data_IF_370338093681
#
_entry.id   IF_370338093681
#
_cell.length_a   1.000
_cell.length_b   1.000
_cell.length_c   1.000
_cell.angle_alpha   90.00
_cell.angle_beta   90.00
_cell.angle_gamma   90.00
#
_symmetry.space_group_name_H-M   'P 1'
#
loop_
_entity.id
_entity.type
_entity.pdbx_description
1 polymer ?
#
# COMPACT_ATOMS: atom_id res chain seq x y z
N UNK A 1 -23.75 -7.37 -9.93
CA UNK A 1 -23.14 -7.02 -8.97
C UNK A 1 -23.94 -6.04 -7.83
N UNK A 2 -24.15 -5.80 -6.69
CA UNK A 2 -24.55 -5.37 -5.79
C UNK A 2 -24.26 -4.37 -5.42
N UNK A 3 -24.62 -2.79 -4.67
CA UNK A 3 -23.67 -2.17 -3.81
C UNK A 3 -23.93 -2.70 -1.82
N UNK A 4 -22.57 -2.75 -1.80
CA UNK A 4 -22.16 -3.49 -0.08
C UNK A 4 -22.30 -2.70 0.50
N UNK A 5 -22.00 -2.75 1.80
CA UNK A 5 -21.58 -1.78 2.51
C UNK A 5 -20.76 -2.72 3.84
N UNK A 6 -19.79 -1.04 4.37
CA UNK A 6 -18.88 -1.50 5.28
C UNK A 6 -19.48 -1.02 7.01
N UNK A 7 -19.12 -2.17 7.55
CA UNK A 7 -19.07 -2.00 9.02
C UNK A 7 -17.85 -1.62 9.69
N UNK A 8 -17.83 -1.02 10.71
CA UNK A 8 -17.02 -0.44 12.18
C UNK A 8 -17.05 -1.36 12.67
N UNK A 9 -16.21 -2.29 12.54
CA UNK A 9 -15.39 -2.90 13.72
C UNK A 9 -15.22 -2.52 15.01
N UNK A 10 -14.43 -1.20 15.14
CA UNK A 10 -13.51 -1.03 16.51
C UNK A 10 -13.49 0.52 15.75
N UNK A 11 -13.67 1.27 17.10
CA UNK A 11 -12.95 2.92 16.99
C UNK A 11 -12.38 3.16 18.55
N UNK A 12 -10.88 3.69 18.31
CA UNK A 12 -10.41 4.09 19.19
C UNK A 12 -10.58 5.80 19.47
N UNK A 13 -10.12 6.48 20.29
CA UNK A 13 -10.52 7.83 20.50
C UNK A 13 -11.59 8.36 19.79
N UNK A 14 -11.30 9.71 19.54
CA UNK A 14 -12.65 10.38 18.06
C UNK A 14 -12.37 10.05 16.93
N UNK A 15 -13.46 8.97 16.34
CA UNK A 15 -13.96 9.00 14.55
C UNK A 15 -15.00 9.36 14.51
N UNK A 16 -15.29 10.25 13.25
CA UNK A 16 -16.66 10.40 12.40
C UNK A 16 -17.10 9.77 11.44
N UNK A 17 -17.90 9.93 10.89
CA UNK A 17 -18.39 9.39 9.48
C UNK A 17 -19.35 10.59 8.90
N UNK A 18 -19.34 10.69 7.67
CA UNK A 18 -20.32 11.74 7.06
C UNK A 18 -20.81 10.89 5.64
N UNK A 19 -22.37 10.03 5.91
CA UNK A 19 -23.11 9.53 5.28
C UNK A 19 -22.90 10.38 3.72
N UNK A 20 -23.42 9.89 2.59
CA UNK A 20 -23.51 10.78 1.43
C UNK A 20 -25.23 11.17 1.76
N UNK A 21 -25.29 12.34 0.69
CA UNK A 21 -26.00 13.13 0.87
C UNK A 21 -26.54 14.09 2.05
N UNK A 22 -25.55 13.93 3.20
CA UNK A 22 -25.79 14.19 4.78
C UNK A 22 -24.42 15.18 4.34
N UNK A 23 -24.86 16.65 5.40
CA UNK A 23 -23.45 17.46 5.74
C UNK A 23 -23.33 17.48 7.12
N UNK A 24 -24.26 16.42 7.67
CA UNK A 24 -23.32 15.73 9.15
C UNK A 24 -22.49 15.27 9.43
N UNK A 25 -21.05 15.80 10.39
CA UNK A 25 -20.49 14.48 10.81
C UNK A 25 -21.32 13.76 11.94
N UNK A 26 -21.28 12.30 11.85
CA UNK A 26 -22.02 11.47 12.65
C UNK A 26 -20.84 10.80 14.14
N UNK A 27 -20.67 10.98 15.03
CA UNK A 27 -19.70 9.85 15.54
C UNK A 27 -19.68 8.55 15.35
N UNK A 28 -18.49 8.08 15.38
CA UNK A 28 -18.13 6.87 15.46
C UNK A 28 -18.65 5.83 16.29
N UNK A 29 -19.34 4.53 15.88
CA UNK A 29 -19.18 3.26 17.20
C UNK A 29 -19.14 2.30 16.36
N UNK A 30 -18.62 1.09 17.31
CA UNK A 30 -18.77 -0.45 16.91
C UNK A 30 -20.24 -0.54 16.05
N UNK A 31 -20.17 -1.24 14.78
CA UNK A 31 -21.20 -1.99 14.07
C UNK A 31 -21.90 -0.92 13.18
N UNK A 32 -21.25 0.48 13.44
CA UNK A 32 -21.65 1.34 12.48
C UNK A 32 -21.74 0.86 11.28
N UNK A 33 -22.68 1.09 10.31
CA UNK A 33 -22.55 1.20 8.72
C UNK A 33 -22.34 2.33 8.28
N UNK A 34 -21.68 1.84 7.58
CA UNK A 34 -20.76 3.15 6.47
C UNK A 34 -21.51 2.44 4.67
N UNK A 35 -22.31 3.05 4.13
CA UNK A 35 -22.45 2.64 2.80
C UNK A 35 -21.76 2.86 1.92
N UNK A 36 -21.89 2.75 0.63
CA UNK A 36 -21.28 3.30 -0.71
C UNK A 36 -21.19 4.82 -0.80
N UNK A 37 -20.36 5.81 -0.88
CA UNK A 37 -20.05 7.31 -0.56
C UNK A 37 -20.01 7.78 0.55
N UNK A 38 -19.45 7.04 1.73
CA UNK A 38 -20.01 7.51 3.29
C UNK A 38 -18.26 8.13 3.22
N UNK A 39 -17.49 8.89 4.13
CA UNK A 39 -16.31 9.47 4.34
C UNK A 39 -16.16 8.90 5.87
N UNK A 40 -15.10 9.21 6.23
CA UNK A 40 -14.61 8.99 7.44
C UNK A 40 -13.55 9.77 7.89
N UNK A 41 -13.58 10.56 9.13
CA UNK A 41 -12.56 11.14 9.64
C UNK A 41 -12.14 10.81 11.01
N UNK A 42 -10.79 10.47 11.23
CA UNK A 42 -10.47 10.23 12.39
C UNK A 42 -9.22 11.67 13.08
N UNK A 43 -9.44 11.73 14.24
CA UNK A 43 -8.58 12.75 15.24
C UNK A 43 -7.42 12.57 15.52
N UNK A 44 -6.67 13.31 16.06
CA UNK A 44 -5.46 13.07 16.96
C UNK A 44 -6.17 11.52 18.02
N UNK A 45 -5.00 11.00 18.60
CA UNK A 45 -5.05 9.72 19.09
C UNK A 45 -6.36 8.64 18.53
N UNK A 46 -7.06 9.07 17.41
CA UNK A 46 -8.67 8.50 17.19
C UNK A 46 -7.89 7.24 15.75
N UNK A 47 -8.90 6.36 16.11
CA UNK A 47 -9.01 5.09 14.69
C UNK A 47 -9.73 4.35 14.73
N UNK A 48 -10.56 3.98 13.55
CA UNK A 48 -11.65 3.24 13.12
C UNK A 48 -10.85 1.83 12.08
N UNK A 49 -11.42 0.58 12.70
CA UNK A 49 -11.24 0.01 11.48
C UNK A 49 -12.83 -0.61 11.07
N UNK A 50 -13.10 -1.02 9.80
CA UNK A 50 -13.93 -1.08 9.09
C UNK A 50 -13.50 -2.54 8.09
N UNK A 51 -14.22 -3.13 8.28
CA UNK A 51 -14.99 -4.38 7.39
C UNK A 51 -15.60 -3.99 6.35
N UNK A 52 -15.15 -4.65 4.93
CA UNK A 52 -15.42 -4.73 3.94
C UNK A 52 -16.64 -5.54 3.53
N UNK A 53 -17.70 -5.03 2.69
CA UNK A 53 -18.04 -6.18 2.28
C UNK A 53 -17.79 -7.71 1.54
N UNK A 54 -16.50 -6.82 0.72
CA UNK A 54 -15.75 -8.32 0.63
C UNK A 54 -14.83 -9.10 1.58
N UNK A 55 -15.05 -9.05 3.05
CA UNK A 55 -14.27 -9.60 3.91
C UNK A 55 -12.71 -8.83 4.24
N UNK A 56 -12.00 -7.57 3.15
CA UNK A 56 -11.16 -7.06 3.19
C UNK A 56 -11.15 -6.09 4.74
N UNK A 57 -10.38 -5.88 5.49
CA UNK A 57 -10.03 -4.77 6.54
C UNK A 57 -9.51 -3.45 6.54
N UNK A 58 -9.87 -2.61 6.76
CA UNK A 58 -9.17 -0.92 6.93
C UNK A 58 -9.09 -0.78 8.08
N UNK A 59 -7.71 -0.32 8.56
CA UNK A 59 -7.84 -0.02 9.53
C UNK A 59 -7.30 1.68 9.17
N UNK A 60 -8.18 2.87 9.19
CA UNK A 60 -7.99 4.43 9.17
C UNK A 60 -7.40 4.96 10.43
N UNK A 61 -6.14 5.36 10.15
CA UNK A 61 -4.83 5.59 11.18
C UNK A 61 -5.64 6.75 11.81
N UNK A 62 -5.19 7.20 13.02
CA UNK A 62 -5.01 9.36 13.40
C UNK A 62 -4.54 10.20 12.26
N UNK A 63 -5.64 11.27 12.59
CA UNK A 63 -5.34 12.64 11.90
C UNK A 63 -5.34 12.03 9.77
N UNK A 64 -6.64 11.05 9.88
CA UNK A 64 -6.54 10.35 8.69
C UNK A 64 -7.97 10.64 7.96
N UNK A 65 -8.06 10.92 6.84
CA UNK A 65 -9.56 10.96 6.15
C UNK A 65 -9.38 10.30 4.88
N UNK A 66 -10.92 9.40 4.93
CA UNK A 66 -11.20 8.21 4.33
C UNK A 66 -12.03 8.19 3.26
N UNK A 67 -12.50 8.44 2.21
CA UNK A 67 -13.58 7.59 1.19
C UNK A 67 -13.73 6.60 0.93
N UNK A 68 -14.99 5.85 0.84
CA UNK A 68 -15.71 4.54 0.28
C UNK A 68 -16.21 4.88 -0.56
N UNK A 69 -15.47 5.12 -1.69
CA UNK A 69 -15.77 5.94 -2.94
C UNK A 69 -16.81 4.66 -3.71
N UNK A 70 -16.06 3.15 -3.56
CA UNK A 70 -17.32 2.66 -4.63
C UNK A 70 -17.29 0.88 -3.78
N UNK A 71 -18.46 0.66 -3.25
CA UNK A 71 -18.28 -1.24 -2.73
C UNK A 71 -19.08 -1.94 -3.02
N UNK A 72 -18.89 -2.71 -4.33
CA UNK A 72 -19.68 -3.55 -5.26
C UNK A 72 -19.25 -4.35 -5.10
N UNK A 73 -19.88 -5.69 -4.83
CA UNK A 73 -19.86 -6.87 -4.64
C UNK A 73 -20.45 -7.68 -4.97
N UNK A 74 -20.00 -8.81 -6.09
CA UNK A 74 -21.17 -9.93 -6.51
C UNK A 74 -21.09 -11.42 -5.69
N UNK A 75 -21.56 -11.69 -4.71
CA UNK A 75 -21.94 -12.58 -3.64
C UNK A 75 -21.83 -14.07 -4.82
N UNK A 76 -22.25 -13.81 -5.55
CA UNK A 76 -22.23 -15.60 -6.62
C UNK A 76 -21.08 -15.78 -6.91
N UNK A 77 -20.39 -14.64 -7.88
CA UNK A 77 -18.74 -14.50 -8.26
C UNK A 77 -18.14 -14.48 -7.64
N UNK A 78 -18.25 -13.89 -6.74
CA UNK A 78 -16.97 -13.35 -5.63
C UNK A 78 -16.29 -12.11 -6.44
N UNK A 79 -17.15 -11.56 -7.36
CA UNK A 79 -16.38 -10.44 -8.34
C UNK A 79 -16.32 -9.20 -7.42
N UNK A 80 -15.83 -8.29 -7.02
CA UNK A 80 -16.00 -6.77 -6.55
C UNK A 80 -14.88 -6.09 -7.35
N UNK A 81 -15.94 -4.44 -7.00
CA UNK A 81 -15.07 -3.08 -7.30
C UNK A 81 -15.23 -2.25 -5.76
N UNK A 82 -13.69 -2.50 -5.35
CA UNK A 82 -13.92 -1.72 -4.33
C UNK A 82 -13.01 -0.62 -4.53
N UNK A 83 -13.33 0.57 -4.17
CA UNK A 83 -12.50 1.83 -4.49
C UNK A 83 -12.77 2.63 -3.71
N UNK A 84 -11.15 3.27 -3.41
CA UNK A 84 -11.59 4.02 -2.08
C UNK A 84 -10.42 5.12 -2.53
N UNK A 85 -10.64 5.82 -1.11
CA UNK A 85 -10.10 7.14 -1.75
C UNK A 85 -9.24 7.72 -0.10
N UNK A 86 -8.50 8.00 -0.02
CA UNK A 86 -6.99 8.32 0.90
C UNK A 86 -7.32 9.65 0.48
N UNK A 87 -7.73 10.56 1.26
CA UNK A 87 -7.83 12.34 1.22
C UNK A 87 -6.78 13.04 1.77
N UNK A 88 -6.46 12.19 3.21
CA UNK A 88 -5.12 12.56 3.62
C UNK A 88 -4.91 11.43 4.85
N UNK A 89 -3.83 11.06 5.53
CA UNK A 89 -3.34 10.32 6.52
C UNK A 89 -2.63 9.44 6.32
N UNK A 90 -3.20 8.19 6.89
CA UNK A 90 -2.54 6.55 6.37
C UNK A 90 -4.04 5.58 6.79
N UNK A 91 -3.52 4.94 6.12
CA UNK A 91 -4.58 3.40 5.94
C UNK A 91 -3.79 2.72 6.24
N UNK A 92 -4.21 1.27 6.37
CA UNK A 92 -3.84 -0.12 6.60
C UNK A 92 -4.51 -0.87 6.32
N UNK A 93 -4.63 -1.46 4.99
CA UNK A 93 -5.65 -2.28 4.20
C UNK A 93 -4.96 -3.82 4.10
N UNK A 94 -5.89 -4.65 5.16
CA UNK A 94 -5.99 -6.16 4.87
C UNK A 94 -6.85 -6.57 3.85
N UNK A 95 -6.33 -6.88 2.39
CA UNK A 95 -6.97 -7.15 1.56
C UNK A 95 -7.25 -9.02 1.22
N UNK A 96 -8.13 -9.12 1.20
CA UNK A 96 -8.51 -10.80 1.10
C UNK A 96 -7.88 -11.17 -0.28
N UNK A 97 -7.43 -11.89 -0.62
CA UNK A 97 -7.22 -12.62 -1.76
C UNK A 97 -8.48 -12.95 -2.46
N UNK A 98 -8.80 -12.15 -3.81
CA UNK A 98 -9.74 -12.77 -4.61
C UNK A 98 -9.23 -14.24 -5.07
N UNK A 99 -10.74 -14.78 -5.21
CA UNK A 99 -10.43 -16.59 -6.23
C UNK A 99 -9.71 -16.39 -7.55
N UNK A 100 -8.27 -17.70 -7.58
CA UNK A 100 -7.64 -17.69 -8.60
C UNK A 100 -8.68 -17.29 -9.99
N UNK A 101 -9.53 -17.94 -9.90
CA UNK A 101 -9.90 -17.66 -11.40
C UNK A 101 -10.76 -16.47 -11.69
N UNK A 102 -10.99 -15.91 -10.50
CA UNK A 102 -11.27 -14.07 -11.01
C UNK A 102 -9.99 -13.35 -11.01
N UNK A 103 -9.05 -13.63 -10.27
CA UNK A 103 -7.69 -12.57 -10.65
C UNK A 103 -7.63 -13.27 -12.54
N UNK A 104 -7.91 -14.53 -12.82
CA UNK A 104 -7.51 -14.91 -14.46
C UNK A 104 -8.65 -14.06 -15.55
N UNK A 105 -9.90 -13.82 -14.84
CA UNK A 105 -10.83 -12.56 -15.43
C UNK A 105 -10.53 -11.65 -15.72
N UNK A 106 -9.63 -10.84 -14.18
CA UNK A 106 -9.65 -9.87 -14.44
C UNK A 106 -10.86 -9.08 -13.82
N UNK A 107 -11.53 -9.67 -13.30
CA UNK A 107 -13.22 -8.98 -12.41
C UNK A 107 -13.17 -8.67 -11.24
N UNK A 108 -12.26 -8.53 -10.27
CA UNK A 108 -12.11 -8.05 -9.03
C UNK A 108 -11.14 -7.01 -8.89
N UNK A 109 -11.57 -5.86 -8.98
CA UNK A 109 -11.01 -4.64 -8.76
C UNK A 109 -10.77 -4.24 -6.91
N UNK A 110 -9.54 -3.90 -6.78
CA UNK A 110 -9.57 -3.31 -5.07
C UNK A 110 -8.43 -2.35 -5.74
N UNK A 111 -8.83 -1.07 -5.19
CA UNK A 111 -8.10 -0.12 -4.88
C UNK A 111 -8.12 1.30 -3.70
N UNK A 112 -7.09 1.86 -3.78
CA UNK A 112 -6.68 2.75 -2.54
C UNK A 112 -6.01 3.94 -3.36
N UNK A 113 -7.42 4.86 -4.03
CA UNK A 113 -6.87 6.35 -4.70
C UNK A 113 -6.24 7.19 -3.45
N UNK A 114 -5.29 8.74 -3.74
CA UNK A 114 -5.50 9.39 -3.25
C UNK A 114 -5.09 10.59 -4.36
N UNK A 115 -4.91 11.93 -3.95
CA UNK A 115 -5.09 12.82 -4.89
C UNK A 115 -3.72 13.15 -6.03
N UNK A 116 -3.05 12.08 -5.74
CA UNK A 116 -1.72 11.90 -6.21
C UNK A 116 -1.51 10.30 -7.64
N UNK A 117 -1.99 9.70 -6.60
CA UNK A 117 -1.94 8.37 -7.01
C UNK A 117 -2.97 7.38 -6.66
N UNK A 118 -3.16 5.73 -7.84
CA UNK A 118 -3.90 4.86 -7.88
C UNK A 118 -3.00 3.67 -7.22
N UNK A 119 -3.33 2.73 -6.25
CA UNK A 119 -2.85 1.67 -6.29
C UNK A 119 -3.52 0.26 -5.96
N UNK A 120 -3.79 -0.42 -6.61
CA UNK A 120 -3.86 -1.39 -6.87
C UNK A 120 -3.58 -2.67 -6.13
N UNK A 121 -4.40 -3.71 -5.54
CA UNK A 121 -4.21 -4.02 -4.63
C UNK A 121 -4.27 -5.84 -4.90
N UNK A 122 -3.91 -6.89 -4.45
CA UNK A 122 -3.91 -7.94 -4.78
C UNK A 122 -4.28 -9.05 -3.92
N UNK A 123 -4.91 -9.16 -2.90
CA UNK A 123 -4.66 -10.35 -2.11
C UNK A 123 -3.25 -10.02 -0.52
N UNK A 124 -2.74 -9.12 -0.34
CA UNK A 124 -1.98 -8.89 0.57
C UNK A 124 -2.29 -7.70 1.46
N UNK A 125 -1.67 -7.12 2.56
CA UNK A 125 -1.56 -6.05 3.38
C UNK A 125 -0.51 -4.77 2.87
N UNK A 126 -1.47 -4.17 3.16
CA UNK A 126 -0.47 -2.57 2.50
C UNK A 126 -0.88 -1.27 3.35
N UNK A 127 -0.09 -0.87 3.65
CA UNK A 127 -0.27 0.65 4.37
C UNK A 127 -0.03 1.62 3.62
N UNK A 128 -0.93 2.35 3.39
CA UNK A 128 -0.86 3.56 1.83
C UNK A 128 -0.62 4.74 2.67
N UNK A 129 0.29 5.81 3.08
CA UNK A 129 -0.04 7.15 3.76
C UNK A 129 0.23 8.04 2.63
N UNK A 130 -0.52 9.24 3.08
CA UNK A 130 -0.20 10.48 1.87
C UNK A 130 -0.47 11.84 2.85
N UNK A 131 0.54 12.66 2.45
CA UNK A 131 0.67 13.92 3.49
C UNK A 131 -0.14 14.99 2.24
N UNK A 132 -0.73 15.75 2.42
CA UNK A 132 -1.35 16.81 1.38
C UNK A 132 -1.09 18.28 1.67
N UNK A 133 0.33 18.10 2.61
CA UNK A 133 1.13 19.66 2.22
C UNK A 133 2.35 19.50 1.91
N UNK A 134 2.94 18.48 1.63
CA UNK A 134 4.26 18.39 0.31
C UNK A 134 3.58 17.29 -0.59
N UNK A 135 2.37 16.84 -0.62
CA UNK A 135 1.95 15.88 -1.85
C UNK A 135 2.57 14.76 -1.91
N UNK A 136 2.92 14.34 -1.17
CA UNK A 136 3.84 12.84 -0.66
C UNK A 136 2.84 12.18 -0.49
N UNK A 137 2.88 10.77 -1.39
CA UNK A 137 2.17 9.48 -0.76
C UNK A 137 3.21 8.04 -0.78
N UNK A 138 2.77 7.21 0.56
CA UNK A 138 3.92 6.32 0.33
C UNK A 138 3.38 4.77 0.66
N UNK A 139 3.58 4.21 -0.57
CA UNK A 139 2.60 2.71 -0.39
C UNK A 139 3.92 1.79 0.41
N UNK A 140 3.46 0.98 1.34
CA UNK A 140 4.02 -0.43 1.67
C UNK A 140 3.83 -1.38 1.54
N UNK A 141 4.05 -2.47 0.71
CA UNK A 141 3.48 -3.66 0.14
C UNK A 141 3.99 -4.84 1.99
N UNK A 142 3.28 -5.31 2.94
CA UNK A 142 3.43 -6.25 3.47
C UNK A 142 2.57 -7.69 3.16
N UNK A 143 3.15 -8.87 3.46
CA UNK A 143 2.98 -9.75 3.17
C UNK A 143 1.54 -9.89 4.04
N UNK A 144 0.29 -10.98 4.03
CA UNK A 144 -0.47 -11.72 4.66
C UNK A 144 0.29 -12.60 5.65
N UNK A 145 -0.91 -12.35 7.16
CA UNK A 145 -0.34 -13.96 7.83
C UNK A 145 -0.42 -14.96 6.99
N UNK A 146 0.73 -16.05 7.31
CA UNK A 146 0.17 -17.35 6.32
C UNK A 146 0.55 -17.10 4.96
N UNK A 147 0.52 -15.78 4.47
CA UNK A 147 0.97 -15.44 2.89
C UNK A 147 2.48 -15.49 2.66
N UNK A 148 3.18 -16.54 1.33
CA UNK A 148 4.35 -16.66 0.87
C UNK A 148 4.48 -14.92 0.06
N UNK A 149 5.40 -14.41 0.67
CA UNK A 149 6.14 -12.94 0.59
C UNK A 149 6.00 -12.98 -1.26
N UNK A 150 6.33 -13.86 -1.68
CA UNK A 150 6.46 -14.06 -3.34
C UNK A 150 5.26 -14.01 -3.81
N UNK A 151 4.19 -13.84 -3.38
CA UNK A 151 2.56 -14.04 -3.71
C UNK A 151 1.86 -12.54 -3.41
N UNK A 152 2.72 -11.63 -2.76
CA UNK A 152 2.44 -10.54 -1.86
C UNK A 152 2.67 -9.28 -2.63
N UNK A 153 1.86 -8.39 -3.51
CA UNK A 153 2.29 -7.60 -4.35
C UNK A 153 1.38 -6.61 -4.57
N UNK A 154 1.41 -5.21 -4.53
CA UNK A 154 0.30 -4.16 -4.99
C UNK A 154 1.10 -3.40 -6.45
N UNK A 155 0.66 -2.72 -7.33
CA UNK A 155 0.73 -1.52 -8.24
C UNK A 155 0.51 -0.32 -7.89
N UNK A 156 1.13 0.95 -7.98
CA UNK A 156 1.32 1.96 -7.67
C UNK A 156 1.37 2.69 -9.33
N UNK A 157 0.29 3.81 -9.58
CA UNK A 157 0.38 4.94 -10.43
C UNK A 157 0.21 5.99 -10.09
N UNK A 158 1.43 6.82 -10.43
CA UNK A 158 1.14 8.08 -10.34
C UNK A 158 0.46 9.02 -11.62
N UNK A 159 -0.59 9.76 -11.02
CA UNK A 159 -2.03 9.80 -12.21
C UNK A 159 -0.94 11.31 -12.91
N UNK A 160 -0.05 11.74 -12.50
CA UNK A 160 0.25 13.15 -13.31
C UNK A 160 1.27 12.10 -14.09
N UNK A 161 2.39 11.63 -13.61
CA UNK A 161 3.38 11.40 -14.56
C UNK A 161 2.97 9.74 -15.12
N UNK A 162 1.71 9.62 -14.86
CA UNK A 162 1.17 7.92 -15.39
C UNK A 162 2.29 7.02 -15.50
N UNK A 163 2.89 6.78 -14.53
CA UNK A 163 4.33 5.80 -14.23
C UNK A 163 3.89 5.02 -13.98
N UNK A 164 3.78 3.72 -13.57
CA UNK A 164 3.21 2.45 -12.72
C UNK A 164 4.77 2.27 -12.32
N UNK A 165 4.51 1.41 -11.08
CA UNK A 165 5.39 0.50 -10.46
C UNK A 165 4.42 -0.37 -9.46
N UNK A 166 5.29 -1.55 -10.32
CA UNK A 166 5.12 -3.18 -9.24
C UNK A 166 5.66 -2.98 -8.20
N UNK A 167 5.19 -3.34 -6.57
CA UNK A 167 5.73 -3.27 -5.32
C UNK A 167 5.38 -4.74 -5.08
N UNK A 168 6.60 -5.35 -4.62
CA UNK A 168 6.82 -6.49 -3.83
C UNK A 168 6.34 -6.09 -2.29
N UNK A 169 6.36 -7.51 -1.55
CA UNK A 169 5.81 -7.66 -0.26
C UNK A 169 7.45 -7.16 0.52
N UNK A 170 7.43 -6.48 1.09
CA UNK A 170 8.49 -5.97 2.00
C UNK A 170 9.35 -4.97 1.30
N UNK A 171 8.75 -4.35 0.51
CA UNK A 171 9.40 -2.92 -0.16
C UNK A 171 8.07 -1.98 -0.29
N UNK A 172 8.74 -0.73 -0.57
CA UNK A 172 7.64 0.66 -0.12
C UNK A 172 7.98 1.15 -1.69
N UNK A 173 7.40 2.20 -2.13
CA UNK A 173 7.26 3.15 -2.82
C UNK A 173 6.97 4.79 -2.32
N UNK A 174 8.19 5.81 -2.48
CA UNK A 174 7.84 6.85 -2.28
C UNK A 174 7.16 7.71 -3.66
N UNK A 175 6.19 8.71 -3.21
CA UNK A 175 6.06 9.43 -4.99
C UNK A 175 5.46 10.69 -4.20
N UNK A 176 6.02 11.89 -5.13
CA UNK A 176 5.68 13.32 -5.15
C UNK A 176 4.76 14.12 -5.82
N UNK A 177 3.46 14.37 -6.08
CA UNK A 177 3.06 14.24 -6.73
C UNK A 177 3.76 15.29 -7.93
N UNK A 178 3.86 14.68 -9.41
CA UNK A 178 4.45 15.25 -10.64
C UNK A 178 5.61 15.07 -10.98
N UNK A 179 6.61 14.22 -9.74
CA UNK A 179 7.75 13.51 -9.94
C UNK A 179 7.30 11.93 -10.60
N UNK A 180 8.59 11.37 -10.72
CA UNK A 180 8.27 9.82 -11.04
C UNK A 180 8.25 9.09 -9.79
N UNK A 181 7.41 8.30 -9.64
CA UNK A 181 7.95 7.28 -8.58
C UNK A 181 8.96 6.25 -8.41
N UNK A 182 9.84 6.37 -6.81
CA UNK A 182 10.88 6.09 -6.60
C UNK A 182 10.51 4.59 -7.01
N UNK A 183 11.57 3.50 -6.96
CA UNK A 183 12.23 2.22 -7.45
C UNK A 183 11.82 1.46 -5.96
N UNK A 184 10.95 0.75 -6.07
CA UNK A 184 10.67 -0.37 -4.75
C UNK A 184 12.05 -0.53 -4.17
N UNK A 185 11.79 0.10 -2.88
CA UNK A 185 13.01 0.15 -1.97
C UNK A 185 12.58 -0.86 -0.59
N UNK A 186 13.36 -2.20 -0.17
CA UNK A 186 13.35 -2.80 0.96
C UNK A 186 12.64 -2.26 2.21
N UNK A 187 11.76 -1.84 2.99
CA UNK A 187 11.58 -1.79 4.18
C UNK A 187 12.74 -1.53 5.07
N UNK A 188 13.03 -3.06 4.94
CA UNK A 188 14.54 -3.31 5.88
C UNK A 188 15.59 -2.12 6.33
N UNK A 189 15.20 -1.30 4.62
CA UNK A 189 16.28 -0.26 4.44
C UNK A 189 16.14 0.77 5.23
N UNK A 190 14.97 1.12 5.97
CA UNK A 190 14.63 2.08 6.53
C UNK A 190 15.12 2.05 8.24
N UNK A 191 15.09 3.04 9.29
CA UNK A 191 15.28 3.05 10.86
C UNK A 191 14.33 2.15 11.07
N UNK A 192 14.77 0.96 12.17
CA UNK A 192 13.54 0.69 13.00
C UNK A 192 12.69 1.00 13.93
N UNK A 193 12.59 2.31 14.18
CA UNK A 193 10.92 3.44 14.47
C UNK A 193 10.50 3.84 12.96
N UNK A 194 10.87 3.70 12.07
CA UNK A 194 10.22 4.08 11.10
C UNK A 194 9.40 2.48 10.81
N UNK A 195 9.82 1.20 10.96
CA UNK A 195 9.49 0.19 10.31
C UNK A 195 8.12 0.08 11.29
N UNK A 196 8.61 0.35 12.49
CA UNK A 196 7.48 -0.25 13.87
C UNK A 196 6.02 0.60 13.88
N UNK A 197 6.64 1.86 13.25
CA UNK A 197 5.35 3.23 12.68
C UNK A 197 4.27 2.55 11.40
N UNK A 198 4.99 1.72 10.53
CA UNK A 198 4.02 1.61 9.63
C UNK A 198 3.26 0.26 9.53
N UNK A 199 3.61 -0.90 10.93
CA UNK A 199 3.11 -1.49 11.43
C UNK A 199 1.83 -1.11 12.28
N UNK A 200 2.31 -0.06 13.17
CA UNK A 200 1.40 0.23 14.27
C UNK A 200 0.58 1.10 13.74
N UNK A 201 1.00 1.96 12.34
CA UNK A 201 -0.36 2.84 12.11
C UNK A 201 -0.60 3.76 12.94
N UNK A 202 0.46 4.10 13.38
CA UNK A 202 0.86 5.90 14.29
C UNK A 202 0.93 6.95 13.14
N UNK A 203 0.18 7.80 13.32
CA UNK A 203 0.57 8.83 12.22
C UNK A 203 0.10 10.34 12.75
N UNK A 204 1.36 10.95 12.82
CA UNK A 204 1.69 12.37 13.39
C UNK A 204 2.02 13.29 12.27
N UNK A 205 2.25 12.82 10.68
CA UNK A 205 2.74 13.78 9.68
C UNK A 205 1.12 14.13 8.96
N UNK A 206 0.25 14.26 9.76
CA UNK A 206 -0.96 14.91 9.07
C UNK A 206 -1.76 15.44 10.50
N UNK A 207 -0.84 15.88 11.06
CA UNK A 207 -1.61 16.29 12.49
C UNK A 207 -1.68 17.79 11.94
N UNK A 208 -3.24 18.11 12.64
CA UNK A 208 -3.49 19.49 11.70
C UNK A 208 -3.66 19.81 10.10
N UNK A 209 -4.00 18.74 9.91
CA UNK A 209 -3.99 19.15 8.02
C UNK A 209 -5.62 19.37 7.74
N UNK A 210 -5.51 20.65 7.27
CA UNK A 210 -6.63 21.13 6.80
C UNK A 210 -7.83 20.50 6.18
N UNK A 211 -7.38 19.57 5.67
CA UNK A 211 -8.43 18.62 4.06
C UNK A 211 -8.64 17.52 5.26
N UNK A 212 -8.50 17.07 6.67
CA UNK A 212 -9.38 16.55 7.62
C UNK A 212 -10.32 16.90 7.83
N UNK A 213 -10.82 18.21 7.92
CA UNK A 213 -11.89 19.09 8.69
C UNK A 213 -12.80 19.29 7.37
N UNK A 214 -12.26 19.95 6.47
CA UNK A 214 -13.13 20.66 5.36
C UNK A 214 -14.38 19.68 4.93
N UNK A 215 -15.32 20.16 4.79
CA UNK A 215 -16.63 19.81 3.84
C UNK A 215 -16.58 18.58 2.61
N UNK A 216 -16.26 19.38 1.66
CA UNK A 216 -15.77 18.84 0.60
C UNK A 216 -14.62 18.32 0.11
N UNK A 217 -13.81 17.19 -0.24
CA UNK A 217 -12.87 17.08 -1.10
C UNK A 217 -12.87 16.67 -2.51
N UNK A 218 -11.76 16.86 -3.01
CA UNK A 218 -11.63 16.30 -4.10
C UNK A 218 -11.23 14.83 -4.40
N UNK A 219 -12.07 14.19 -4.33
CA UNK A 219 -11.97 12.78 -4.52
C UNK A 219 -11.89 12.28 -6.01
N UNK A 220 -11.08 11.54 -6.11
CA UNK A 220 -10.29 10.97 -8.35
C UNK A 220 -11.93 10.05 -8.55
N UNK A 221 -11.92 10.70 -9.43
CA UNK A 221 -13.45 9.66 -10.08
C UNK A 221 -13.10 8.72 -10.50
N UNK A 222 -14.13 7.64 -10.26
CA UNK A 222 -14.33 6.21 -10.39
C UNK A 222 -13.96 5.55 -11.83
N UNK A 223 -14.15 6.43 -13.10
CA UNK A 223 -13.08 6.29 -14.21
C UNK A 223 -11.90 6.67 -14.14
N UNK A 224 -11.40 7.52 -13.70
CA UNK A 224 -10.15 7.57 -13.58
C UNK A 224 -9.24 6.61 -12.93
N UNK A 225 -9.74 5.87 -11.74
CA UNK A 225 -9.42 5.00 -10.74
C UNK A 225 -10.04 3.57 -11.90
N UNK A 226 -10.77 3.29 -12.85
CA UNK A 226 -11.16 1.92 -13.61
C UNK A 226 -9.31 2.25 -14.81
N UNK A 227 -9.56 3.31 -15.27
CA UNK A 227 -8.38 4.03 -16.52
C UNK A 227 -7.19 3.46 -15.66
N UNK A 228 -7.02 3.82 -14.79
CA UNK A 228 -5.68 3.44 -13.97
C UNK A 228 -5.69 2.04 -13.28
N UNK A 229 -6.56 1.19 -12.91
CA UNK A 229 -6.43 -0.30 -12.83
C UNK A 229 -6.26 -0.74 -14.23
N UNK A 230 -6.30 -0.67 -15.53
CA UNK A 230 -6.39 -1.08 -16.57
C UNK A 230 -4.63 -0.82 -16.93
N UNK A 231 -4.34 0.72 -16.77
CA UNK A 231 -2.79 0.59 -16.73
C UNK A 231 -1.88 -0.02 -16.24
N UNK A 232 -2.41 -0.40 -14.55
CA UNK A 232 -1.32 -1.22 -13.97
C UNK A 232 -1.96 -3.52 -13.94
N UNK A 233 -2.73 -2.76 -14.79
CA UNK A 233 -2.84 -4.72 -14.79
C UNK A 233 -1.46 -5.08 -16.32
N UNK A 234 -2.23 -4.19 -17.46
CA UNK A 234 -1.13 -4.11 -18.09
C UNK A 234 0.75 -3.88 -17.75
N UNK A 235 1.12 -3.15 -16.83
CA UNK A 235 2.41 -2.92 -16.21
C UNK A 235 2.90 -4.56 -15.58
N UNK A 236 1.70 -5.03 -14.42
CA UNK A 236 2.24 -5.77 -13.83
C UNK A 236 2.29 -7.00 -14.70
N UNK A 237 1.44 -7.38 -16.05
CA UNK A 237 2.46 -8.41 -16.69
C UNK A 237 3.14 -8.03 -17.59
N UNK A 238 3.69 -6.59 -18.18
CA UNK A 238 5.07 -6.61 -18.25
C UNK A 238 5.73 -6.68 -17.71
N UNK A 239 5.50 -6.48 -16.17
CA UNK A 239 6.99 -7.54 -15.14
C UNK A 239 7.00 -8.76 -14.93
N UNK A 240 5.72 -9.52 -14.95
CA UNK A 240 5.84 -10.33 -14.99
C UNK A 240 6.16 -11.70 -16.31
N UNK A 241 6.66 -10.85 -17.33
CA UNK A 241 6.99 -11.40 -18.71
C UNK A 241 8.50 -10.49 -19.19
N UNK A 242 9.09 -10.09 -17.97
CA UNK A 242 10.13 -9.58 -18.29
C UNK A 242 11.39 -10.33 -17.88
N UNK A 243 12.31 -10.71 -18.73
CA UNK A 243 13.20 -11.74 -18.37
C UNK A 243 13.94 -11.20 -17.55
N UNK A 244 14.54 -12.14 -16.01
CA UNK A 244 15.00 -12.22 -15.11
C UNK A 244 16.58 -10.89 -15.46
N UNK A 245 16.65 -9.86 -14.46
CA UNK A 245 17.48 -9.19 -15.11
C UNK A 245 19.33 -10.18 -14.98
N UNK A 246 20.08 -10.04 -16.12
CA UNK A 246 21.13 -10.79 -16.24
C UNK A 246 21.61 -10.73 -14.72
N UNK A 247 22.08 -11.90 -14.54
CA UNK A 247 22.92 -12.51 -13.13
C UNK A 247 23.93 -11.38 -13.09
N UNK A 248 24.29 -10.64 -11.90
CA UNK A 248 25.09 -9.91 -11.87
C UNK A 248 26.52 -10.65 -12.13
N UNK A 249 27.13 -10.10 -13.72
CA UNK A 249 28.34 -11.34 -14.19
C UNK A 249 29.36 -11.48 -12.49
N UNK A 250 29.65 -12.55 -12.51
CA UNK A 250 30.71 -13.07 -11.48
C UNK A 250 31.61 -12.05 -11.70
N UNK A 251 31.99 -11.51 -9.97
CA UNK A 251 33.10 -10.11 -9.96
C UNK A 251 34.49 -11.03 -10.53
N UNK A 252 34.83 -10.40 -11.76
CA UNK A 252 36.43 -10.80 -11.96
C UNK A 252 37.09 -11.19 -10.73
N UNK A 253 37.19 -12.21 -10.38
CA UNK A 253 38.38 -12.44 -9.50
C UNK A 253 39.60 -11.77 -9.52
N UNK A 254 39.85 -10.73 -8.30
CA UNK A 254 41.18 -10.15 -8.68
C UNK A 254 42.19 -11.40 -9.07
N UNK A 255 42.86 -11.33 -10.22
CA UNK A 255 44.09 -12.06 -10.41
C UNK A 255 44.70 -12.72 -9.01
N UNK A 256 44.81 -13.97 -8.99
CA UNK A 256 45.42 -15.22 -7.72
C UNK A 256 46.63 -14.48 -7.19
N UNK A 257 46.81 -13.39 -5.74
CA UNK A 257 48.34 -13.00 -5.47
C UNK A 257 48.84 -14.25 -5.55
N UNK A 258 50.11 -13.91 -5.73
CA UNK A 258 51.21 -15.07 -5.60
C UNK A 258 51.61 -15.42 -4.16
N UNK A 259 51.40 -16.56 -4.39
CA UNK A 259 51.65 -17.49 -3.33
C UNK A 259 52.98 -17.11 -2.66
N UNK A 260 53.06 -16.37 -1.20
CA UNK A 260 54.47 -16.08 -0.83
C UNK A 260 55.51 -17.41 -1.24
N UNK A 261 56.75 -17.09 -1.10
CA UNK A 261 57.87 -18.26 -1.27
C UNK A 261 58.03 -18.94 -0.12
N UNK A 262 58.38 -20.04 0.03
CA UNK A 262 58.22 -21.14 1.27
C UNK A 262 59.57 -20.42 2.15
N UNK A 263 59.13 -20.42 3.23
CA UNK A 263 60.06 -19.98 4.59
C UNK A 263 61.44 -20.45 4.25
N UNK A 264 62.70 -20.30 4.29
CA UNK A 264 64.17 -20.83 3.68
C UNK A 264 64.24 -22.01 4.89
N UNK A 265 65.13 -22.56 4.57
CA UNK A 265 65.52 -23.93 5.15
C UNK A 265 66.84 -23.39 6.32
N UNK A 266 65.88 -22.84 7.66
CA UNK A 266 67.07 -23.23 9.02
C UNK A 266 67.88 -24.45 9.03
N UNK A 267 69.39 -23.32 8.60
CA UNK A 267 70.55 -24.28 8.65
C UNK A 267 70.56 -24.77 9.92
N UNK A 268 71.46 -26.01 10.81
CA UNK A 268 71.57 -26.91 11.72
C UNK A 268 73.29 -25.77 12.00
N UNK A 269 73.21 -25.33 13.19
CA UNK A 269 74.47 -24.66 13.61
C UNK A 269 75.00 -26.03 14.45
N UNK A 270 76.25 -26.66 13.10
CA UNK A 270 76.97 -27.17 13.57
C UNK A 270 78.11 -26.87 14.79
N UNK A 271 77.60 -27.51 16.09
CA UNK A 271 78.86 -27.25 17.36
C UNK A 271 79.15 -28.29 17.38
N UNK A 272 81.01 -28.21 17.45
CA UNK A 272 82.12 -29.05 17.98
C UNK A 272 81.82 -30.40 16.39
#
# INVERSE_FOLDING_TARGET
MQPGQATVTGVTGRAEALNPGQTQWVPLTANTRLPEGAQVRTFAGGSAEVALPDGSTILVAENSRYALTKLEVDRRTGARNIFTHLVVGKVRAQVRQAPAQIVQARQSNFSISTPTGVAAVWGTVVVFAFDPRTNTGVLFVLPSPGQPAAFASAAYLDLRSRTARVVAAGAFVSHVAGQLPSAPTPISALPPSVQAQVTAATNQTTANAPALTQATVVIVPTTVIQQALVTLAAATVAAATAPPPPSPAPALQPPAQPLPPPPAPTQPVSGQ
#
